data_IF_741663939613
#
_entry.id   IF_741663939613
#
_cell.length_a   1.000
_cell.length_b   1.000
_cell.length_c   1.000
_cell.angle_alpha   90.00
_cell.angle_beta   90.00
_cell.angle_gamma   90.00
#
_symmetry.space_group_name_H-M   'P 1'
#
loop_
_entity.id
_entity.type
_entity.pdbx_description
1 polymer ?
#
# COMPACT_ATOMS: atom_id res chain seq x y z
N UNK A 1 -40.87 37.73 -17.75
CA UNK A 1 -40.69 37.14 -15.49
C UNK A 1 -39.51 35.91 -16.15
N UNK A 2 -38.27 36.18 -15.75
CA UNK A 2 -37.15 34.63 -15.36
C UNK A 2 -37.57 33.87 -14.26
N UNK A 3 -37.54 32.50 -14.54
CA UNK A 3 -38.07 31.00 -14.15
C UNK A 3 -36.89 31.28 -13.11
N UNK A 4 -37.48 31.34 -11.70
CA UNK A 4 -36.70 30.91 -10.48
C UNK A 4 -36.16 29.12 -10.52
N UNK A 5 -34.79 28.71 -10.56
CA UNK A 5 -34.93 27.46 -10.27
C UNK A 5 -34.16 27.01 -8.98
N UNK A 6 -34.33 25.57 -8.75
CA UNK A 6 -34.45 25.37 -7.32
C UNK A 6 -33.68 23.78 -7.68
N UNK A 7 -32.65 23.55 -6.70
CA UNK A 7 -31.84 21.93 -7.35
C UNK A 7 -31.39 21.49 -5.81
N UNK A 8 -32.57 20.82 -5.84
CA UNK A 8 -32.61 19.67 -5.22
C UNK A 8 -31.25 18.52 -4.76
N UNK A 9 -30.92 18.21 -3.89
CA UNK A 9 -29.86 16.92 -3.85
C UNK A 9 -30.52 16.12 -2.77
N UNK A 10 -31.05 15.18 -3.53
CA UNK A 10 -31.32 13.80 -2.25
C UNK A 10 -29.97 13.06 -1.96
N UNK A 11 -29.67 13.03 -0.36
CA UNK A 11 -29.00 11.82 0.16
C UNK A 11 -29.90 10.88 0.78
N UNK A 12 -29.13 9.41 0.25
CA UNK A 12 -29.62 8.61 0.97
C UNK A 12 -29.56 8.41 2.45
N UNK A 13 -30.61 8.22 3.48
CA UNK A 13 -30.42 8.26 4.69
C UNK A 13 -29.94 6.71 5.06
N UNK A 14 -28.53 6.05 5.54
CA UNK A 14 -28.09 5.04 5.98
C UNK A 14 -28.57 4.72 7.32
N UNK A 15 -29.31 3.25 7.28
CA UNK A 15 -29.80 3.03 8.71
C UNK A 15 -28.33 3.15 9.65
N UNK A 16 -28.00 2.97 10.46
CA UNK A 16 -26.74 3.03 11.16
C UNK A 16 -25.91 1.74 11.44
N UNK A 17 -26.43 0.64 11.46
CA UNK A 17 -25.94 -0.30 11.07
C UNK A 17 -25.00 -0.38 10.22
N UNK A 18 -25.45 -0.15 9.25
CA UNK A 18 -24.81 0.18 7.77
C UNK A 18 -23.50 0.95 7.41
N UNK A 19 -23.78 2.24 8.05
CA UNK A 19 -22.90 3.16 7.89
C UNK A 19 -21.98 2.52 9.28
N UNK A 20 -22.51 2.26 9.93
CA UNK A 20 -20.91 1.74 11.21
C UNK A 20 -20.17 0.76 10.56
N UNK A 21 -20.66 -0.35 9.87
CA UNK A 21 -19.76 -1.39 9.03
C UNK A 21 -18.78 -0.01 7.65
N UNK A 22 -19.29 0.44 6.87
CA UNK A 22 -18.78 1.73 6.00
C UNK A 22 -17.55 1.91 6.81
N UNK A 23 -18.12 2.88 7.83
CA UNK A 23 -17.04 3.66 8.28
C UNK A 23 -15.77 2.91 9.35
N UNK A 24 -16.11 1.21 9.14
CA UNK A 24 -15.33 0.80 9.73
C UNK A 24 -14.07 -0.12 8.84
N UNK A 25 -15.09 -0.17 7.70
CA UNK A 25 -14.52 -0.61 6.05
C UNK A 25 -13.41 0.17 5.80
N UNK A 26 -13.47 1.22 5.83
CA UNK A 26 -12.86 2.81 5.55
C UNK A 26 -11.60 2.62 6.25
N UNK A 27 -12.03 2.63 7.29
CA UNK A 27 -10.47 2.60 8.58
C UNK A 27 -9.98 1.32 8.77
N UNK A 28 -10.28 -0.02 8.55
CA UNK A 28 -9.83 -1.30 7.85
C UNK A 28 -8.39 -1.33 6.58
N UNK A 29 -9.25 -0.10 5.79
CA UNK A 29 -8.36 -0.10 4.44
C UNK A 29 -7.58 0.40 4.75
N UNK A 30 -7.18 2.13 5.33
CA UNK A 30 -6.54 2.69 5.59
C UNK A 30 -5.49 1.65 6.07
N UNK A 31 -5.92 1.53 7.30
CA UNK A 31 -4.79 0.46 7.80
C UNK A 31 -4.01 -0.89 7.56
N UNK A 32 -4.56 -1.19 6.96
CA UNK A 32 -4.54 -2.14 5.44
C UNK A 32 -3.54 -1.78 4.26
N UNK A 33 -3.91 -0.28 4.02
CA UNK A 33 -2.63 0.62 3.33
C UNK A 33 -1.45 0.57 3.39
N UNK A 34 -1.27 1.33 5.00
CA UNK A 34 -0.47 1.82 5.91
C UNK A 34 0.14 0.81 6.22
N UNK A 35 -0.01 -0.27 6.60
CA UNK A 35 0.41 -1.85 6.84
C UNK A 35 1.40 -2.30 5.74
N UNK A 36 0.70 -2.43 4.38
CA UNK A 36 1.38 -2.69 3.10
C UNK A 36 2.58 -2.21 3.09
N UNK A 37 2.13 -0.57 2.72
CA UNK A 37 3.29 0.06 2.80
C UNK A 37 4.47 -0.17 3.66
N UNK A 38 4.39 -0.31 5.12
CA UNK A 38 5.05 -0.55 5.89
C UNK A 38 6.16 -1.94 5.65
N UNK A 39 5.84 -2.74 5.07
CA UNK A 39 5.53 -4.16 4.89
C UNK A 39 6.93 -4.03 4.05
N UNK A 40 6.22 -3.11 2.71
CA UNK A 40 6.91 -3.14 1.48
C UNK A 40 8.74 -2.59 1.77
N UNK A 41 8.36 -1.28 2.77
CA UNK A 41 10.04 -0.70 3.28
C UNK A 41 10.72 -2.02 3.81
N UNK A 42 9.91 -2.41 4.93
CA UNK A 42 10.81 -3.18 5.50
C UNK A 42 11.54 -4.79 4.56
N UNK A 43 10.44 -5.16 3.46
CA UNK A 43 11.24 -5.86 2.99
C UNK A 43 12.12 -5.59 1.93
N UNK A 44 11.80 -4.67 1.53
CA UNK A 44 13.46 -3.66 0.42
C UNK A 44 15.13 -3.70 1.29
N UNK A 45 14.25 -3.22 2.85
CA UNK A 45 15.69 -3.10 3.77
C UNK A 45 16.04 -4.45 4.04
N UNK A 46 15.45 -5.56 4.02
CA UNK A 46 15.68 -6.63 4.88
C UNK A 46 16.17 -7.37 3.02
N UNK A 47 15.87 -7.32 1.85
CA UNK A 47 16.25 -7.43 0.55
C UNK A 47 17.90 -7.07 0.28
N UNK A 48 18.01 -5.71 1.08
CA UNK A 48 19.21 -5.15 0.94
C UNK A 48 20.39 -6.02 1.40
N UNK A 49 20.04 -6.00 2.74
CA UNK A 49 20.88 -6.33 3.64
C UNK A 49 21.52 -7.80 3.12
N UNK A 50 20.55 -8.77 2.72
CA UNK A 50 20.83 -10.32 2.67
C UNK A 50 21.87 -10.17 0.82
N UNK A 51 21.50 -8.89 0.07
CA UNK A 51 21.97 -8.32 -0.89
C UNK A 51 23.98 -8.37 -0.67
N UNK A 52 23.80 -7.45 1.28
CA UNK A 52 25.39 -6.96 1.34
C UNK A 52 25.52 -8.24 1.93
N UNK A 53 25.10 -9.31 2.38
CA UNK A 53 26.23 -10.68 2.93
C UNK A 53 26.64 -11.64 1.51
N UNK A 54 26.27 -10.82 0.41
CA UNK A 54 26.45 -11.81 -0.73
C UNK A 54 25.76 -12.86 -1.29
N UNK A 55 24.87 -13.00 -0.65
CA UNK A 55 23.43 -13.77 -1.02
C UNK A 55 23.48 -13.76 -2.67
N UNK A 56 23.06 -14.81 -3.08
CA UNK A 56 22.65 -15.03 -4.48
C UNK A 56 21.01 -14.41 -4.62
N UNK A 57 20.49 -13.87 -5.75
CA UNK A 57 19.74 -13.36 -6.12
C UNK A 57 18.30 -14.45 -6.17
N UNK A 58 18.47 -15.59 -5.87
CA UNK A 58 17.50 -17.06 -6.14
C UNK A 58 17.58 -17.35 -4.23
N UNK A 59 18.46 -17.46 -3.54
CA UNK A 59 18.50 -17.46 -2.14
C UNK A 59 17.66 -16.42 -1.88
N UNK A 60 17.72 -14.89 -1.88
CA UNK A 60 16.93 -13.93 -1.45
C UNK A 60 15.24 -14.12 -2.16
N UNK A 61 15.26 -14.38 -2.88
CA UNK A 61 13.92 -14.96 -3.49
C UNK A 61 13.62 -15.91 -2.80
N UNK A 62 13.90 -16.71 -2.13
CA UNK A 62 13.30 -18.28 -1.58
C UNK A 62 13.23 -17.48 -0.34
N UNK A 63 13.90 -16.95 -0.06
CA UNK A 63 14.26 -16.09 1.84
C UNK A 63 12.76 -15.70 1.97
N UNK A 64 12.68 -14.66 0.94
CA UNK A 64 11.89 -13.23 0.92
C UNK A 64 10.10 -14.13 0.30
N UNK A 65 10.42 -15.36 0.03
CA UNK A 65 8.78 -15.83 -0.33
C UNK A 65 8.52 -15.27 -1.89
N UNK A 66 9.61 -14.85 -2.36
CA UNK A 66 9.32 -14.14 -4.02
C UNK A 66 9.78 -14.41 -4.96
N UNK A 67 9.72 -14.76 -6.27
CA UNK A 67 10.26 -14.76 -7.41
C UNK A 67 11.71 -14.43 -7.49
N UNK A 68 12.52 -15.10 -8.50
CA UNK A 68 14.31 -14.61 -8.78
C UNK A 68 13.80 -12.82 -9.23
N UNK A 69 13.15 -12.75 -9.96
CA UNK A 69 12.43 -11.67 -10.68
C UNK A 69 11.82 -10.34 -9.77
N UNK A 70 11.79 -11.05 -8.93
CA UNK A 70 10.85 -10.02 -7.55
C UNK A 70 12.01 -9.59 -6.88
N UNK A 71 13.20 -10.56 -6.40
CA UNK A 71 14.05 -10.53 -5.64
C UNK A 71 15.09 -9.43 -6.53
N UNK A 72 15.14 -9.35 -7.33
CA UNK A 72 15.95 -8.45 -7.98
C UNK A 72 15.63 -6.61 -8.19
N UNK A 73 14.66 -6.96 -8.39
CA UNK A 73 13.34 -5.83 -8.26
C UNK A 73 13.86 -4.82 -6.86
N UNK A 74 13.43 -5.65 -5.66
CA UNK A 74 13.10 -5.56 -4.44
C UNK A 74 14.91 -4.79 -4.31
N UNK A 75 16.27 -5.58 -4.62
CA UNK A 75 17.54 -4.67 -4.33
C UNK A 75 17.88 -3.59 -5.69
N UNK A 76 17.34 -3.63 -6.49
CA UNK A 76 17.80 -2.64 -7.46
C UNK A 76 17.03 -1.14 -7.57
N UNK A 77 15.20 -0.87 -6.97
CA UNK A 77 15.08 0.11 -6.58
C UNK A 77 15.10 0.63 -5.58
N UNK A 78 16.03 0.37 -4.64
CA UNK A 78 16.44 0.80 -3.62
C UNK A 78 17.57 1.98 -3.71
N UNK A 79 18.02 2.15 -4.44
CA UNK A 79 18.87 3.20 -4.52
C UNK A 79 18.30 4.48 -5.03
N UNK A 80 17.16 5.05 -4.74
CA UNK A 80 17.12 6.61 -4.53
C UNK A 80 18.22 7.47 -4.18
N UNK A 81 19.18 8.20 -4.66
CA UNK A 81 20.59 8.78 -4.41
C UNK A 81 20.29 9.79 -3.37
N UNK A 82 21.20 9.50 -2.00
CA UNK A 82 20.69 10.47 -1.04
C UNK A 82 20.78 12.12 -1.62
N UNK A 83 19.71 12.62 -1.37
CA UNK A 83 20.41 14.08 -2.14
C UNK A 83 21.22 14.59 -0.94
N UNK A 84 22.13 15.05 -1.18
CA UNK A 84 23.52 16.44 -0.70
C UNK A 84 22.34 17.39 -0.19
#
# INVERSE_FOLDING_TARGET
MPEASITVEVVPVLPDAVRRRLSRAKELRRMATWANHAAATEIRAAARELARMELSLRDIGSILGVSHQRAHQLVSYGTEPEKR
#
